data_IF_872646426552
#
_entry.id   IF_872646426552
#
_cell.length_a   1.000
_cell.length_b   1.000
_cell.length_c   1.000
_cell.angle_alpha   90.00
_cell.angle_beta   90.00
_cell.angle_gamma   90.00
#
_symmetry.space_group_name_H-M   'P 1'
#
loop_
_entity.id
_entity.type
_entity.pdbx_description
1 polymer ?
#
# COMPACT_ATOMS: atom_id res chain seq x y z
N UNK A 1 16.65 -24.02 -2.34
CA UNK A 1 16.35 -22.70 -2.45
C UNK A 1 14.71 -22.73 -2.77
N UNK A 2 14.67 -22.78 -1.55
CA UNK A 2 12.62 -22.96 -0.97
C UNK A 2 12.58 -22.53 0.09
N UNK A 3 12.58 -21.34 0.59
CA UNK A 3 12.06 -20.54 1.86
C UNK A 3 11.63 -19.02 1.36
N UNK A 4 12.19 -18.62 0.09
CA UNK A 4 11.26 -17.47 -0.49
C UNK A 4 10.20 -16.45 -0.02
N UNK A 5 9.62 -17.00 0.07
CA UNK A 5 8.29 -16.69 0.19
C UNK A 5 6.84 -17.50 1.60
N UNK A 6 7.60 -17.54 2.33
CA UNK A 6 7.03 -18.42 3.66
C UNK A 6 6.55 -16.80 4.40
N UNK A 7 7.00 -15.91 4.33
CA UNK A 7 6.22 -15.05 5.76
C UNK A 7 4.69 -14.22 4.91
N UNK A 8 5.31 -14.10 3.73
CA UNK A 8 3.92 -13.42 3.15
C UNK A 8 2.63 -14.52 2.86
N UNK A 9 3.53 -15.87 2.53
CA UNK A 9 2.00 -16.88 2.46
C UNK A 9 1.80 -17.26 3.67
N UNK A 10 2.52 -17.31 4.70
CA UNK A 10 1.94 -16.90 6.30
C UNK A 10 0.81 -16.00 6.48
N UNK A 11 1.07 -15.07 6.46
CA UNK A 11 0.16 -14.13 6.24
C UNK A 11 -1.53 -14.13 5.33
N UNK A 12 -0.91 -14.43 4.78
CA UNK A 12 -2.26 -14.61 4.21
C UNK A 12 -3.15 -16.11 4.47
N UNK A 13 -2.56 -17.11 5.17
CA UNK A 13 -2.86 -18.24 5.41
C UNK A 13 -3.62 -17.97 7.00
N UNK A 14 -2.93 -17.41 7.55
CA UNK A 14 -3.40 -16.72 8.98
C UNK A 14 -4.56 -16.00 9.18
N UNK A 15 -4.52 -14.98 8.08
CA UNK A 15 -5.63 -13.87 8.62
C UNK A 15 -6.88 -14.52 7.72
N UNK A 16 -7.91 -14.09 8.70
CA UNK A 16 -9.54 -14.18 8.35
C UNK A 16 -9.63 -13.50 7.22
N UNK A 17 -9.47 -13.23 6.35
CA UNK A 17 -9.66 -12.42 5.30
C UNK A 17 -11.01 -11.99 4.75
N UNK A 18 -11.95 -13.43 4.90
CA UNK A 18 -13.35 -13.07 4.80
C UNK A 18 -14.37 -12.71 6.02
N UNK A 19 -13.35 -12.60 7.17
CA UNK A 19 -13.97 -11.78 8.13
C UNK A 19 -13.93 -10.10 7.82
N UNK A 20 -13.39 -9.95 6.95
CA UNK A 20 -13.09 -8.56 6.51
C UNK A 20 -14.19 -8.15 5.30
N UNK A 21 -14.49 -9.05 4.49
CA UNK A 21 -15.52 -8.84 3.39
C UNK A 21 -17.06 -8.09 3.65
N UNK A 22 -17.20 -6.84 3.24
CA UNK A 22 -18.34 -5.82 3.45
C UNK A 22 -19.42 -6.93 3.58
N UNK A 23 -20.31 -6.71 4.59
CA UNK A 23 -21.59 -7.03 4.24
C UNK A 23 -22.36 -6.59 3.44
N UNK A 24 -22.14 -5.47 2.88
CA UNK A 24 -22.32 -4.74 1.70
C UNK A 24 -22.61 -5.20 0.35
N UNK A 25 -21.34 -6.35 -0.11
CA UNK A 25 -20.97 -6.82 -0.98
C UNK A 25 -21.52 -8.60 -0.87
N UNK A 26 -22.12 -8.98 0.60
CA UNK A 26 -23.23 -10.08 0.64
C UNK A 26 -24.27 -9.17 0.58
N UNK A 27 -24.57 -8.45 0.89
CA UNK A 27 -26.08 -8.00 0.99
C UNK A 27 -26.52 -7.43 -0.62
N UNK A 28 -25.48 -7.04 -1.67
CA UNK A 28 -25.47 -7.19 -2.93
C UNK A 28 -25.49 -8.29 -4.01
N UNK A 29 -25.62 -9.45 -3.54
CA UNK A 29 -25.51 -11.09 -3.71
C UNK A 29 -23.84 -11.03 -4.76
N UNK A 30 -22.69 -10.31 -4.46
CA UNK A 30 -21.63 -10.47 -4.86
C UNK A 30 -20.90 -11.81 -4.59
N UNK A 31 -20.44 -12.35 -5.24
CA UNK A 31 -19.26 -13.36 -4.87
C UNK A 31 -18.60 -13.32 -3.78
N UNK A 32 -18.29 -13.85 -2.47
CA UNK A 32 -17.45 -13.77 -1.08
C UNK A 32 -16.19 -12.89 -2.17
N UNK A 33 -15.47 -11.88 -2.29
CA UNK A 33 -13.89 -11.89 -3.00
C UNK A 33 -12.64 -12.56 -2.12
N UNK A 34 -12.67 -13.64 -2.43
CA UNK A 34 -11.44 -14.39 -2.23
C UNK A 34 -10.58 -13.80 -1.54
N UNK A 35 -10.15 -12.64 -1.16
CA UNK A 35 -8.92 -11.53 -0.48
C UNK A 35 -7.46 -12.28 -0.61
N UNK A 36 -7.37 -13.44 -0.47
CA UNK A 36 -6.37 -14.16 0.07
C UNK A 36 -5.92 -15.07 -1.46
N UNK A 37 -6.66 -15.18 -2.36
CA UNK A 37 -6.22 -15.86 -3.55
C UNK A 37 -6.14 -14.51 -4.40
N UNK A 38 -6.87 -13.33 -4.65
CA UNK A 38 -6.20 -12.14 -5.28
C UNK A 38 -4.89 -11.91 -5.10
N UNK A 39 -4.85 -11.99 -3.81
CA UNK A 39 -3.67 -11.13 -3.34
C UNK A 39 -1.87 -12.50 -3.24
N UNK A 40 -2.20 -13.45 -3.49
CA UNK A 40 -1.73 -14.49 -3.75
C UNK A 40 -1.17 -14.41 -5.14
N UNK A 41 -1.81 -13.57 -6.08
CA UNK A 41 -1.06 -13.48 -7.89
C UNK A 41 -0.32 -12.58 -7.40
N UNK A 42 -0.12 -11.40 -6.71
CA UNK A 42 0.97 -10.51 -6.89
C UNK A 42 2.10 -11.50 -6.74
N UNK A 43 2.43 -12.44 -6.49
CA UNK A 43 3.21 -13.39 -6.12
C UNK A 43 3.58 -14.27 -7.05
N UNK A 44 2.75 -14.36 -8.07
CA UNK A 44 2.80 -15.43 -9.31
C UNK A 44 3.53 -14.69 -10.63
N UNK A 45 4.42 -15.63 -11.52
CA UNK A 45 4.58 -14.83 -12.46
C UNK A 45 3.73 -15.07 -13.93
N UNK A 46 2.50 -15.19 -13.40
CA UNK A 46 0.84 -14.92 -14.43
C UNK A 46 0.28 -13.47 -14.16
N UNK A 47 0.72 -13.28 -15.07
CA UNK A 47 0.55 -11.39 -15.03
C UNK A 47 -0.75 -11.09 -14.84
N UNK A 48 -1.78 -11.81 -15.55
CA UNK A 48 -3.56 -11.52 -15.04
C UNK A 48 -3.49 -11.93 -13.92
N UNK A 49 -3.35 -12.67 -13.00
CA UNK A 49 -3.03 -13.16 -11.64
C UNK A 49 -2.26 -11.95 -10.70
N UNK A 50 -1.08 -11.13 -11.23
CA UNK A 50 -0.29 -9.89 -10.62
C UNK A 50 -1.43 -8.69 -10.89
N UNK A 51 -2.14 -8.51 -12.00
CA UNK A 51 -2.91 -7.59 -12.36
C UNK A 51 -4.10 -7.44 -11.71
N UNK A 52 -4.97 -8.64 -11.02
CA UNK A 52 -6.47 -8.76 -10.39
C UNK A 52 -5.65 -8.56 -8.96
N UNK A 53 -4.76 -9.07 -8.22
CA UNK A 53 -4.31 -8.68 -6.89
C UNK A 53 -3.73 -7.54 -6.54
N UNK A 54 -3.22 -6.85 -7.77
CA UNK A 54 -2.98 -5.01 -7.76
C UNK A 54 -4.18 -4.42 -7.89
N UNK A 55 -4.93 -4.74 -8.41
CA UNK A 55 -6.15 -4.01 -8.39
C UNK A 55 -7.00 -4.22 -6.96
N UNK A 56 -7.19 -5.44 -6.69
CA UNK A 56 -7.52 -5.92 -5.66
C UNK A 56 -7.08 -4.76 -4.54
N UNK A 57 -5.95 -4.65 -4.34
CA UNK A 57 -4.91 -4.21 -3.22
C UNK A 57 -5.99 -2.42 -3.56
N UNK A 58 -5.76 -2.25 -4.63
CA UNK A 58 -5.90 -0.25 -5.35
C UNK A 58 -7.60 -0.02 -5.21
N UNK A 59 -8.39 -1.06 -4.88
CA UNK A 59 -10.05 -0.99 -4.85
C UNK A 59 -10.76 -1.61 -3.64
N UNK A 60 -10.19 -2.61 -3.63
CA UNK A 60 -11.07 -3.30 -2.39
C UNK A 60 -10.32 -2.73 -0.92
N UNK A 61 -8.81 -2.87 -0.71
CA UNK A 61 -8.17 -2.64 0.30
C UNK A 61 -7.17 -1.52 0.59
N UNK A 62 -7.60 -0.43 -0.02
CA UNK A 62 -7.32 1.27 0.14
C UNK A 62 -7.87 1.89 1.24
N UNK A 63 -6.78 2.29 2.11
CA UNK A 63 -7.53 2.71 3.14
C UNK A 63 -7.90 4.08 2.34
N UNK A 64 -8.91 4.64 1.69
CA UNK A 64 -9.43 6.26 1.41
C UNK A 64 -9.66 6.65 2.32
N UNK A 65 -8.74 7.91 3.11
CA UNK A 65 -8.98 8.98 4.24
C UNK A 65 -10.72 9.21 4.07
N UNK A 66 -11.43 9.47 4.73
CA UNK A 66 -11.36 9.28 6.07
C UNK A 66 -11.80 7.61 6.59
N UNK A 67 -11.96 6.87 5.40
CA UNK A 67 -12.10 5.29 4.86
C UNK A 67 -10.90 4.33 5.58
N UNK A 68 -10.86 4.08 6.95
CA UNK A 68 -9.86 3.01 6.84
C UNK A 68 -10.31 1.48 7.36
N UNK A 69 -10.35 0.60 6.18
CA UNK A 69 -10.95 -0.73 5.94
C UNK A 69 -10.22 -1.54 7.35
N UNK A 70 -10.91 -2.54 7.91
CA UNK A 70 -10.08 -3.65 9.04
C UNK A 70 -9.24 -4.31 8.38
N UNK A 71 -9.44 -4.53 6.59
CA UNK A 71 -8.55 -5.39 5.91
C UNK A 71 -7.01 -4.46 5.88
N UNK A 72 -6.99 -3.25 6.07
CA UNK A 72 -5.93 -2.53 5.51
C UNK A 72 -4.99 -3.06 6.55
N UNK A 73 -4.99 -3.15 7.30
CA UNK A 73 -3.71 -3.59 8.41
C UNK A 73 -2.92 -4.95 8.00
N UNK A 74 -3.76 -5.86 8.47
CA UNK A 74 -3.21 -7.04 7.44
C UNK A 74 -2.40 -7.16 5.92
N UNK A 75 -3.41 -5.90 4.54
CA UNK A 75 -2.76 -5.87 3.83
C UNK A 75 -1.40 -5.22 3.83
N UNK A 76 -1.42 -4.09 4.89
CA UNK A 76 0.15 -3.82 5.00
C UNK A 76 1.28 -5.04 5.38
N UNK A 77 0.64 -5.17 6.32
CA UNK A 77 1.84 -6.77 7.16
C UNK A 77 2.49 -7.50 5.63
N UNK A 78 1.10 -8.04 4.68
CA UNK A 78 1.11 -8.79 3.53
C UNK A 78 2.35 -8.06 2.45
N UNK A 79 2.14 -6.88 1.98
CA UNK A 79 2.68 -6.50 0.87
C UNK A 79 4.61 -5.54 1.77
N UNK A 80 4.59 -5.32 2.92
CA UNK A 80 5.40 -5.49 3.18
C UNK A 80 6.57 -6.67 3.77
N UNK A 81 6.13 -7.82 3.96
CA UNK A 81 6.73 -9.05 3.60
C UNK A 81 6.88 -9.60 2.31
N UNK A 82 6.20 -9.22 1.20
CA UNK A 82 6.37 -9.46 -0.11
C UNK A 82 7.18 -8.55 -0.54
N UNK A 83 7.34 -7.31 -0.21
CA UNK A 83 8.83 -6.27 -0.66
C UNK A 83 10.02 -7.22 0.01
N UNK A 84 10.14 -7.68 0.86
CA UNK A 84 11.87 -8.48 1.42
C UNK A 84 11.42 -9.83 0.34
N UNK A 85 11.05 -10.19 -0.31
CA UNK A 85 10.65 -11.63 -0.96
C UNK A 85 10.92 -11.21 -2.13
N UNK A 86 11.99 -12.45 -3.13
CA UNK A 86 11.69 -12.53 -4.98
C UNK A 86 10.55 -12.04 -5.14
N UNK A 87 10.74 -10.90 -5.86
CA UNK A 87 9.39 -10.55 -7.14
C UNK A 87 9.13 -10.87 -8.15
N UNK A 88 8.12 -11.00 -9.10
CA UNK A 88 8.08 -10.88 -10.58
C UNK A 88 8.63 -10.38 -11.15
N UNK A 89 9.50 -10.75 -12.30
CA UNK A 89 9.98 -8.97 -13.41
C UNK A 89 8.93 -8.81 -14.31
N UNK A 90 8.26 -8.02 -13.19
CA UNK A 90 6.47 -7.37 -13.96
C UNK A 90 6.43 -6.11 -14.14
N UNK A 91 6.38 -5.94 -15.11
CA UNK A 91 6.03 -3.71 -15.53
C UNK A 91 4.82 -4.02 -15.78
N UNK A 92 3.83 -3.07 -14.83
CA UNK A 92 2.81 -2.98 -15.14
C UNK A 92 2.28 -1.39 -15.06
N UNK A 93 1.26 -0.81 -15.97
CA UNK A 93 0.74 0.41 -16.33
C UNK A 93 0.53 1.01 -15.12
N UNK A 94 1.25 2.38 -14.31
CA UNK A 94 0.54 3.54 -13.80
C UNK A 94 -0.84 3.61 -14.26
N UNK A 95 -1.49 3.58 -12.97
CA UNK A 95 -3.18 4.23 -13.35
C UNK A 95 -2.73 5.90 -13.12
N UNK A 96 -1.56 6.75 -12.50
CA UNK A 96 -1.69 7.83 -12.40
C UNK A 96 -1.50 8.61 -13.90
N UNK A 97 -0.56 8.20 -14.07
CA UNK A 97 0.09 8.49 -15.50
C UNK A 97 0.89 7.84 -16.57
N UNK A 98 0.43 6.61 -16.60
CA UNK A 98 0.03 5.80 -17.87
C UNK A 98 1.61 5.21 -17.73
N UNK A 99 2.55 5.25 -17.01
CA UNK A 99 3.76 5.07 -17.06
C UNK A 99 3.99 3.29 -16.39
N UNK A 100 4.95 2.93 -17.39
CA UNK A 100 5.24 1.32 -17.19
C UNK A 100 6.03 1.32 -16.17
N UNK A 101 5.78 1.11 -14.42
CA UNK A 101 6.46 0.46 -13.12
C UNK A 101 6.52 -0.32 -13.14
N UNK A 102 7.44 -0.98 -11.90
CA UNK A 102 7.70 -2.31 -11.72
C UNK A 102 6.39 -2.63 -10.79
N UNK A 103 6.45 -3.84 -10.44
CA UNK A 103 5.38 -4.12 -9.73
C UNK A 103 6.03 -3.56 -8.07
N UNK A 104 7.43 -3.28 -7.87
CA UNK A 104 7.88 -3.62 -6.20
C UNK A 104 7.09 -1.92 -6.35
N UNK A 105 7.46 -0.97 -7.27
CA UNK A 105 7.12 0.43 -7.43
C UNK A 105 5.86 0.71 -7.41
N UNK A 106 4.65 -0.37 -7.63
CA UNK A 106 3.51 -0.06 -7.26
C UNK A 106 2.79 -0.63 -5.74
N UNK A 107 3.54 -1.46 -5.28
CA UNK A 107 3.23 -1.75 -3.94
C UNK A 107 3.81 -1.01 -3.24
N UNK A 108 4.89 -0.15 -3.26
CA UNK A 108 5.30 0.86 -2.24
C UNK A 108 4.27 2.14 -2.57
N UNK A 109 3.90 2.50 -3.38
CA UNK A 109 2.90 3.27 -3.90
C UNK A 109 1.65 3.35 -3.08
N UNK A 110 1.34 1.79 -3.05
CA UNK A 110 0.02 1.56 -2.32
C UNK A 110 0.59 1.58 -0.79
N UNK A 111 1.46 0.81 -0.27
CA UNK A 111 1.91 0.85 1.23
C UNK A 111 2.20 3.03 0.96
N UNK A 112 2.58 3.30 0.87
CA UNK A 112 2.63 5.30 0.78
C UNK A 112 1.16 5.63 0.76
N UNK A 113 -0.04 5.31 0.78
CA UNK A 113 -1.23 5.53 0.22
C UNK A 113 -1.93 5.36 1.40
N UNK A 114 -1.48 3.69 1.85
CA UNK A 114 -2.15 3.44 3.42
C UNK A 114 -1.49 3.90 4.41
N UNK A 115 -0.04 4.09 4.27
CA UNK A 115 0.28 5.10 5.78
C UNK A 115 -0.23 6.54 5.61
N UNK A 116 -0.10 7.20 4.35
CA UNK A 116 -1.17 8.61 4.13
C UNK A 116 -2.15 8.61 5.28
N UNK A 117 -2.96 7.48 4.82
CA UNK A 117 -4.41 7.75 5.46
C UNK A 117 -4.90 7.61 6.91
N UNK A 118 -3.37 7.38 7.67
CA UNK A 118 -3.36 7.14 8.51
C UNK A 118 -2.16 8.05 9.28
N UNK A 119 -1.96 9.39 9.19
CA UNK A 119 -0.59 10.15 9.25
C UNK A 119 -1.49 11.05 10.21
N UNK A 120 -0.65 11.80 10.52
CA UNK A 120 -0.58 12.57 12.09
C UNK A 120 -2.18 13.89 11.33
N UNK A 121 -2.10 14.29 9.98
CA UNK A 121 -2.66 14.77 9.22
C UNK A 121 -4.41 14.59 8.60
N UNK A 122 -4.31 13.46 8.46
CA UNK A 122 -5.30 12.75 8.62
C UNK A 122 -5.80 12.50 9.85
N UNK A 123 -5.58 12.28 10.83
CA UNK A 123 -6.08 12.02 12.35
C UNK A 123 -6.37 13.76 12.57
N UNK A 124 -5.79 14.43 12.20
CA UNK A 124 -6.62 15.75 12.56
C UNK A 124 -7.69 15.93 11.77
N UNK A 125 -7.48 15.83 10.37
CA UNK A 125 -8.61 16.22 9.88
C UNK A 125 -10.05 15.36 10.43
N UNK A 126 -9.69 14.09 10.60
CA UNK A 126 -10.98 12.83 11.05
C UNK A 126 -11.66 13.95 12.42
N UNK A 127 -10.72 14.20 13.37
CA UNK A 127 -11.16 14.60 14.49
C UNK A 127 -11.71 16.17 14.32
N UNK A 128 -12.02 16.65 13.29
CA UNK A 128 -12.29 17.55 12.77
C UNK A 128 -13.45 17.22 12.39
N UNK A 129 -13.52 16.57 11.25
CA UNK A 129 -14.73 15.82 10.90
C UNK A 129 -16.14 15.20 11.81
N UNK A 130 -15.25 14.37 12.95
CA UNK A 130 -15.96 13.65 13.23
C UNK A 130 -15.86 13.98 15.01
N UNK A 131 -15.36 14.42 15.28
CA UNK A 131 -15.30 14.88 16.77
C UNK A 131 -14.55 13.93 18.04
N UNK A 132 -14.31 12.71 17.25
CA UNK A 132 -12.98 12.18 18.03
C UNK A 132 -11.99 11.70 17.10
N UNK A 133 -10.75 11.17 17.83
CA UNK A 133 -9.42 10.67 17.86
C UNK A 133 -10.12 9.09 16.81
N UNK A 134 -9.78 8.79 15.69
CA UNK A 134 -9.92 7.48 15.45
C UNK A 134 -8.69 6.20 16.00
N UNK A 135 -7.62 7.11 16.53
CA UNK A 135 -6.57 6.32 17.08
C UNK A 135 -6.54 5.43 18.58
N UNK A 136 -7.53 6.63 19.52
CA UNK A 136 -7.63 6.45 20.43
C UNK A 136 -8.09 4.80 21.20
N UNK A 137 -9.09 4.79 20.15
CA UNK A 137 -9.89 3.63 20.00
C UNK A 137 -8.70 2.10 19.30
N UNK A 138 -8.06 1.06 20.50
CA UNK A 138 -7.11 0.20 20.30
C UNK A 138 -7.60 -0.64 19.03
N UNK A 139 -8.50 -1.00 18.80
CA UNK A 139 -9.79 -1.60 17.97
C UNK A 139 -9.94 -0.82 16.43
N UNK A 140 -9.78 0.02 16.54
CA UNK A 140 -9.56 0.75 15.53
C UNK A 140 -8.97 0.73 14.15
N UNK A 141 -9.47 0.32 12.74
CA UNK A 141 -8.27 0.28 11.66
C UNK A 141 -7.24 1.09 11.37
N UNK A 142 -7.79 2.50 11.84
CA UNK A 142 -6.48 3.11 12.07
C UNK A 142 -5.34 2.83 13.01
N UNK A 143 -5.69 2.58 14.19
CA UNK A 143 -4.54 1.84 15.40
C UNK A 143 -3.97 0.63 14.52
N UNK A 144 -4.57 -0.25 14.17
CA UNK A 144 -3.77 -1.39 13.40
C UNK A 144 -2.88 -1.06 12.41
N UNK A 145 -3.12 0.05 11.73
CA UNK A 145 -2.35 0.57 10.67
C UNK A 145 -1.44 1.15 11.10
N UNK A 146 -1.33 1.88 12.29
CA UNK A 146 -0.04 2.73 12.68
C UNK A 146 1.09 1.73 13.60
N UNK A 147 0.01 -0.02 14.50
CA UNK A 147 0.95 -0.85 14.43
C UNK A 147 1.80 -1.25 13.94
N UNK A 148 1.41 -1.08 12.48
CA UNK A 148 2.62 -2.18 11.56
C UNK A 148 3.66 -1.23 10.80
N UNK A 149 3.85 -0.06 11.52
CA UNK A 149 4.79 1.00 10.61
C UNK A 149 6.49 0.42 10.73
N UNK A 150 6.39 -0.47 12.05
CA UNK A 150 7.95 -0.71 12.08
C UNK A 150 8.28 -1.83 11.54
N UNK A 151 7.25 -2.79 11.04
CA UNK A 151 7.72 -3.62 10.36
C UNK A 151 7.74 -3.46 8.80
N UNK A 152 6.63 -2.42 8.69
CA UNK A 152 6.89 -1.52 7.13
C UNK A 152 8.31 -1.11 6.77
N UNK A 153 8.96 -0.20 8.00
CA UNK A 153 10.28 0.48 8.03
C UNK A 153 11.70 -0.58 7.54
N UNK A 154 11.48 -1.88 8.50
CA UNK A 154 12.80 -3.22 8.16
C UNK A 154 12.13 -3.24 6.58
N UNK A 155 11.10 -3.43 6.11
CA UNK A 155 10.94 -4.52 5.15
C UNK A 155 11.22 -3.05 4.08
N UNK A 156 11.10 -1.68 3.77
CA UNK A 156 11.22 -0.91 3.43
C UNK A 156 12.57 -0.50 3.40
N UNK A 157 13.26 -0.59 4.00
CA UNK A 157 14.52 -0.17 4.70
C UNK A 157 16.10 -0.64 3.45
N UNK A 158 15.70 -1.96 3.08
CA UNK A 158 16.96 -2.41 2.19
C UNK A 158 16.36 -1.92 0.70
N UNK A 159 15.23 -1.46 0.66
CA UNK A 159 14.75 -1.30 -0.94
C UNK A 159 15.13 0.36 -1.20
N UNK A 160 15.44 1.17 0.02
CA UNK A 160 16.10 2.41 -0.27
C UNK A 160 17.92 2.40 -1.18
N UNK A 161 17.97 1.35 -1.02
CA UNK A 161 19.51 0.88 -2.23
C UNK A 161 18.92 0.42 -3.39
N UNK A 162 18.07 0.36 -4.02
CA UNK A 162 17.68 -0.05 -4.86
C UNK A 162 18.09 0.40 -6.22
N UNK A 163 18.94 -0.61 -7.24
CA UNK A 163 19.52 0.01 -8.46
C UNK A 163 18.27 0.48 -9.10
N UNK A 164 16.84 0.07 -9.29
CA UNK A 164 16.23 0.83 -10.03
C UNK A 164 15.75 2.11 -9.43
N UNK A 165 15.59 3.34 -9.64
CA UNK A 165 15.73 4.81 -9.44
C UNK A 165 14.35 5.39 -9.31
N UNK A 166 13.18 4.58 -9.45
CA UNK A 166 11.87 4.51 -9.50
C UNK A 166 11.42 3.85 -8.08
N UNK A 167 11.75 2.24 -7.92
CA UNK A 167 11.49 1.76 -6.71
C UNK A 167 12.53 2.58 -5.90
N UNK A 168 13.65 3.18 -5.98
CA UNK A 168 14.21 4.00 -5.13
C UNK A 168 13.41 5.18 -4.71
N UNK A 169 13.08 6.13 -5.46
CA UNK A 169 12.21 6.86 -5.37
C UNK A 169 10.92 6.29 -4.62
N UNK A 170 10.53 5.51 -4.81
CA UNK A 170 8.69 4.93 -4.22
C UNK A 170 9.49 4.39 -2.49
N UNK A 171 10.39 3.52 -2.42
CA UNK A 171 11.12 3.50 -0.95
C UNK A 171 11.17 4.65 -0.19
N UNK A 172 11.52 5.96 -0.80
CA UNK A 172 11.83 6.90 0.24
C UNK A 172 10.29 7.92 0.36
N UNK A 173 9.73 8.02 -0.66
CA UNK A 173 8.17 8.26 -0.21
C UNK A 173 7.69 8.10 0.81
N UNK A 174 7.97 6.09 1.05
CA UNK A 174 7.54 5.46 2.07
C UNK A 174 7.90 5.53 3.31
N UNK A 175 9.19 5.70 3.60
CA UNK A 175 10.72 5.97 4.26
C UNK A 175 9.98 7.43 5.30
N UNK A 176 9.91 8.63 4.21
CA UNK A 176 9.58 9.64 4.60
C UNK A 176 8.19 9.92 5.52
N UNK A 177 7.02 9.12 4.80
CA UNK A 177 5.79 8.97 5.80
C UNK A 177 5.69 8.21 7.03
N UNK A 178 6.83 7.30 7.05
CA UNK A 178 7.14 6.30 8.34
C UNK A 178 8.06 7.20 9.59
N UNK A 179 8.87 8.56 9.14
CA UNK A 179 10.00 8.47 10.06
C UNK A 179 9.15 10.17 10.23
N UNK A 180 7.94 10.52 10.12
CA UNK A 180 6.93 11.62 10.53
C UNK A 180 6.35 10.79 11.77
N UNK A 181 6.29 9.45 12.13
CA UNK A 181 6.23 9.07 13.48
C UNK A 181 7.22 9.03 14.66
N UNK A 182 6.94 10.13 15.23
CA UNK A 182 7.52 9.93 16.73
C UNK A 182 8.54 8.84 17.53
N UNK A 183 7.59 7.23 17.34
CA UNK A 183 8.09 6.26 17.84
C UNK A 183 9.26 5.84 16.22
N UNK A 184 9.42 6.85 15.70
CA UNK A 184 11.00 6.23 14.13
C UNK A 184 11.67 7.23 14.35
N UNK A 185 11.65 8.15 14.93
CA UNK A 185 12.88 9.23 15.05
C UNK A 185 14.17 9.04 14.69
N UNK A 186 14.32 7.91 15.64
CA UNK A 186 16.14 7.57 15.18
C UNK A 186 16.41 6.98 13.85
N UNK A 187 15.69 7.06 13.46
CA UNK A 187 15.79 6.33 12.06
C UNK A 187 15.81 7.69 10.58
N UNK A 188 15.80 8.87 11.26
CA UNK A 188 15.73 9.88 10.27
C UNK A 188 16.92 10.05 9.08
N UNK A 189 18.50 9.82 10.15
CA UNK A 189 19.40 9.94 9.74
C UNK A 189 19.57 9.17 8.76
N UNK A 190 19.34 7.76 8.58
CA UNK A 190 18.94 6.92 7.60
C UNK A 190 18.13 7.44 6.21
N UNK A 191 17.21 7.86 6.51
CA UNK A 191 16.17 8.12 5.74
C UNK A 191 17.06 9.64 4.80
N UNK A 192 17.70 10.56 5.76
CA UNK A 192 18.12 12.13 4.94
C UNK A 192 19.44 11.37 4.05
N UNK A 193 20.05 10.35 4.24
CA UNK A 193 21.25 9.83 3.83
C UNK A 193 20.87 9.01 2.02
N UNK A 194 19.45 8.96 2.10
CA UNK A 194 18.79 8.43 1.27
C UNK A 194 18.37 9.07 0.03
N UNK A 195 17.90 10.12 0.57
CA UNK A 195 17.71 11.52 0.33
C UNK A 195 18.63 12.17 -0.31
N UNK A 196 19.43 12.49 -0.06
CA UNK A 196 20.90 13.12 -0.65
C UNK A 196 21.45 12.63 -1.79
N UNK A 197 21.50 11.43 -2.18
CA UNK A 197 21.54 10.21 -2.94
C UNK A 197 20.61 10.59 -4.67
N UNK A 198 19.43 11.51 -4.52
CA UNK A 198 18.77 12.18 -5.52
C UNK A 198 19.27 12.67 -6.48
N UNK A 199 19.48 13.07 -7.41
CA UNK A 199 19.56 14.44 -8.21
C UNK A 199 18.64 15.20 -8.19
N UNK A 200 18.63 16.30 -7.59
CA UNK A 200 17.87 16.92 -7.31
C UNK A 200 17.74 17.95 -8.46
N UNK A 201 16.90 17.76 -9.51
CA UNK A 201 16.14 18.47 -10.33
C UNK A 201 14.80 17.44 -10.90
N UNK A 202 13.83 17.97 -11.60
CA UNK A 202 12.93 19.32 -11.43
C UNK A 202 11.95 19.13 -10.82
N UNK A 203 11.56 20.26 -9.79
CA UNK A 203 10.25 20.46 -9.41
C UNK A 203 9.02 20.38 -10.35
N UNK A 204 8.60 19.59 -11.13
CA UNK A 204 7.40 19.02 -11.25
C UNK A 204 6.75 19.11 -9.81
N UNK A 205 6.03 20.46 -9.16
CA UNK A 205 4.80 21.07 -7.93
C UNK A 205 3.69 19.16 -8.52
N UNK A 206 4.21 18.22 -7.22
CA UNK A 206 3.88 16.96 -6.87
C UNK A 206 2.35 16.98 -6.57
N UNK A 207 1.42 16.68 -7.42
CA UNK A 207 0.21 17.28 -7.96
C UNK A 207 -0.48 15.82 -8.39
N UNK A 208 0.40 14.55 -7.77
CA UNK A 208 0.55 13.33 -7.94
C UNK A 208 -0.71 12.71 -6.99
N UNK A 209 -0.52 12.95 -5.86
CA UNK A 209 -1.90 12.12 -4.72
C UNK A 209 -3.17 12.54 -5.29
N UNK A 210 -3.40 14.07 -5.26
CA UNK A 210 -4.76 14.26 -5.84
C UNK A 210 -5.42 14.13 -7.34
N UNK A 211 -4.76 13.48 -7.97
CA UNK A 211 -5.07 13.11 -9.19
C UNK A 211 -6.02 11.46 -9.17
N UNK A 212 -5.34 10.81 -7.85
CA UNK A 212 -5.87 9.30 -7.95
C UNK A 212 -7.47 9.54 -8.20
N UNK A 213 -7.94 10.31 -7.48
CA UNK A 213 -9.09 10.83 -7.15
C UNK A 213 -10.21 11.60 -8.00
N UNK A 214 -9.61 12.01 -9.37
CA UNK A 214 -10.12 12.48 -10.47
C UNK A 214 -9.82 11.66 -11.80
N UNK A 215 -8.90 10.73 -11.51
CA UNK A 215 -9.14 9.64 -12.68
C UNK A 215 -9.41 8.70 -13.08
N UNK A 216 -10.54 7.81 -11.95
CA UNK A 216 -11.04 6.65 -11.86
C UNK A 216 -12.63 6.98 -11.72
N UNK A 217 -13.07 8.01 -11.98
CA UNK A 217 -14.72 7.78 -12.50
C UNK A 217 -14.99 8.11 -13.91
N UNK A 218 -14.55 6.99 -14.77
CA UNK A 218 -15.09 6.55 -16.38
C UNK A 218 -15.66 4.97 -16.18
N UNK A 219 -16.63 4.58 -15.50
CA UNK A 219 -17.55 3.71 -15.85
C UNK A 219 -18.06 3.67 -17.18
N UNK A 220 -17.28 3.20 -18.80
CA UNK A 220 -17.06 3.64 -19.62
C UNK A 220 -15.51 3.23 -20.22
N UNK A 221 -15.26 1.97 -20.31
CA UNK A 221 -14.28 1.38 -21.61
C UNK A 221 -14.15 0.01 -21.66
N UNK A 222 -14.38 -0.50 -21.19
CA UNK A 222 -15.33 -2.29 -21.51
C UNK A 222 -15.95 -2.93 -21.34
N UNK A 223 -16.85 -2.10 -22.93
CA UNK A 223 -17.69 -3.39 -23.42
C UNK A 223 -17.00 -3.14 -24.93
N UNK A 224 -16.76 -4.58 -24.97
CA UNK A 224 -17.00 -5.37 -26.20
C UNK A 224 -17.23 -6.75 -26.10
N UNK A 225 -18.81 -6.91 -26.45
CA UNK A 225 -19.34 -7.78 -27.54
C UNK A 225 -20.91 -7.23 -27.06
#
# INVERSE_FOLDING_TARGET
>A
MADGFAASRGILDETDWRGFENWDDIAKGWPPLDSAVRLRGLASDNLPLVEAGLWHLMHDLVAEHPNVHPATAPAVRYVAALLTEPLPDVVLKSSSDSRLLPLRAHLLAWLEAALRSVNDASVRHFVELAGFSPIEHPDSPWHAVRQVRPQVFDAVGPVLDALDPVVRRSALAVAVMLVQDAGLEDHRERVAAGSSRLPFGSAGTDRSSDRWCSCFDRRRCWSTE
#
